data_IF_053329754251
#
_entry.id   IF_053329754251
#
_cell.length_a   1.000
_cell.length_b   1.000
_cell.length_c   1.000
_cell.angle_alpha   90.00
_cell.angle_beta   90.00
_cell.angle_gamma   90.00
#
_symmetry.space_group_name_H-M   'P 1'
#
loop_
_entity.id
_entity.type
_entity.pdbx_description
1 polymer ?
#
# COMPACT_ATOMS: atom_id res chain seq x y z
N UNK A 1 -11.71 -16.41 13.15
CA UNK A 1 -11.10 -15.05 11.70
C UNK A 1 -11.45 -15.94 10.28
N UNK A 2 -12.00 -14.71 9.33
CA UNK A 2 -12.31 -14.78 8.27
C UNK A 2 -10.73 -15.64 7.69
N UNK A 3 -10.53 -17.15 6.98
CA UNK A 3 -9.76 -16.99 6.67
C UNK A 3 -9.20 -16.34 4.46
N UNK A 4 -8.52 -15.70 4.71
CA UNK A 4 -8.13 -14.99 3.32
C UNK A 4 -7.55 -15.69 2.75
N UNK A 5 -7.29 -15.90 1.56
CA UNK A 5 -5.96 -16.53 0.71
C UNK A 5 -5.07 -16.23 0.67
N UNK A 6 -3.58 -16.67 1.37
CA UNK A 6 -2.42 -15.83 1.44
C UNK A 6 -2.47 -14.74 0.28
N UNK A 7 -1.31 -13.68 0.46
CA UNK A 7 -1.33 -12.60 -0.51
C UNK A 7 0.38 -12.31 -1.04
N UNK A 8 0.32 -13.21 -1.90
CA UNK A 8 2.13 -13.18 -2.41
C UNK A 8 1.79 -11.57 -3.39
N UNK A 9 1.79 -10.30 -2.72
CA UNK A 9 1.46 -8.83 -3.40
C UNK A 9 2.63 -8.14 -3.90
N UNK A 10 1.81 -7.28 -4.79
CA UNK A 10 3.10 -6.13 -5.06
C UNK A 10 2.70 -4.81 -5.16
N UNK A 11 2.63 -3.59 -5.02
CA UNK A 11 2.09 -2.30 -4.99
C UNK A 11 2.98 -2.00 -6.32
N UNK A 12 2.08 -1.77 -7.82
CA UNK A 12 2.55 -1.92 -9.02
C UNK A 12 2.14 -0.28 -9.42
N UNK A 13 3.25 0.30 -9.29
CA UNK A 13 3.32 1.88 -10.14
C UNK A 13 2.17 2.76 -9.46
N UNK A 14 2.60 2.94 -7.74
CA UNK A 14 1.50 3.98 -7.44
C UNK A 14 2.06 5.29 -7.70
N UNK A 15 0.93 6.08 -7.83
CA UNK A 15 0.72 7.35 -8.37
C UNK A 15 1.14 7.96 -9.35
N UNK A 16 1.16 6.85 -10.65
CA UNK A 16 1.47 7.32 -11.71
C UNK A 16 0.36 8.27 -12.31
N UNK A 17 1.13 9.53 -13.08
CA UNK A 17 -0.10 10.35 -13.92
C UNK A 17 -0.59 9.67 -14.97
N UNK A 18 -1.59 10.96 -15.43
CA UNK A 18 -2.55 10.34 -16.45
C UNK A 18 -1.78 9.72 -17.72
N UNK A 19 -1.71 9.17 -18.42
CA UNK A 19 -1.01 8.19 -19.74
C UNK A 19 -0.57 6.93 -19.53
N UNK A 20 0.14 7.20 -18.39
CA UNK A 20 1.09 5.62 -17.86
C UNK A 20 0.83 4.39 -17.86
N UNK A 21 -0.71 4.25 -17.70
CA UNK A 21 -0.89 2.82 -17.76
C UNK A 21 -1.62 2.57 -19.44
N UNK A 22 -1.85 3.53 -20.26
CA UNK A 22 -1.89 3.48 -21.54
C UNK A 22 -0.86 3.07 -22.66
N UNK A 23 0.33 2.76 -21.76
CA UNK A 23 1.53 2.56 -22.59
C UNK A 23 1.82 1.30 -22.39
N UNK A 24 2.20 0.67 -24.03
CA UNK A 24 2.35 -1.14 -23.88
C UNK A 24 4.05 -0.90 -22.59
N UNK A 25 4.64 -0.49 -22.59
CA UNK A 25 5.65 -0.62 -21.22
C UNK A 25 5.03 -1.04 -20.09
N UNK A 26 3.73 -0.71 -19.56
CA UNK A 26 3.25 -0.89 -18.11
C UNK A 26 2.54 -2.28 -18.06
N UNK A 27 2.15 -2.44 -19.26
CA UNK A 27 1.67 -4.07 -19.75
C UNK A 27 2.87 -5.01 -19.06
N UNK A 28 3.96 -4.53 -19.89
CA UNK A 28 5.02 -5.47 -20.02
C UNK A 28 6.11 -5.77 -18.68
N UNK A 29 5.61 -4.16 -17.71
CA UNK A 29 6.10 -4.43 -16.63
C UNK A 29 5.58 -5.60 -15.96
N UNK A 30 4.40 -5.14 -15.81
CA UNK A 30 3.38 -5.70 -15.00
C UNK A 30 3.23 -7.13 -15.08
N UNK A 31 3.93 -7.68 -16.44
CA UNK A 31 3.55 -9.05 -16.70
C UNK A 31 5.27 -9.31 -16.48
N UNK A 32 6.44 -8.95 -16.42
CA UNK A 32 7.57 -9.24 -15.93
C UNK A 32 7.58 -9.23 -14.51
N UNK A 33 6.96 -8.69 -13.54
CA UNK A 33 7.04 -8.64 -12.22
C UNK A 33 6.27 -9.90 -11.82
N UNK A 34 5.21 -10.10 -12.62
CA UNK A 34 4.70 -11.21 -12.19
C UNK A 34 5.33 -12.60 -12.58
N UNK A 35 5.71 -12.82 -13.54
CA UNK A 35 6.82 -13.72 -14.01
C UNK A 35 8.13 -14.00 -13.10
N UNK A 36 8.83 -12.95 -12.33
CA UNK A 36 9.77 -12.65 -12.02
C UNK A 36 9.52 -13.04 -10.35
N UNK A 37 8.43 -12.49 -9.77
CA UNK A 37 7.64 -12.81 -8.47
C UNK A 37 7.13 -13.74 -8.25
N UNK A 38 6.55 -14.61 -9.15
CA UNK A 38 5.00 -15.54 -8.47
C UNK A 38 4.17 -14.84 -7.62
N UNK A 39 3.95 -13.45 -7.92
CA UNK A 39 2.82 -12.77 -7.41
C UNK A 39 1.25 -13.18 -7.40
N UNK A 40 0.47 -13.12 -6.91
CA UNK A 40 -0.85 -13.41 -7.10
C UNK A 40 -1.82 -12.22 -6.48
N UNK A 41 -1.21 -11.08 -6.61
CA UNK A 41 -2.10 -9.86 -5.54
C UNK A 41 -1.47 -8.90 -6.18
N UNK A 42 -1.54 -7.50 -6.67
CA UNK A 42 -1.50 -6.45 -6.79
C UNK A 42 -2.24 -5.08 -5.97
N UNK A 43 -1.73 -4.56 -5.51
CA UNK A 43 -1.99 -2.95 -5.02
C UNK A 43 -1.79 -1.88 -6.28
N UNK A 44 -2.66 -1.60 -6.67
CA UNK A 44 -3.42 -0.36 -7.37
C UNK A 44 -3.33 1.07 -6.53
N UNK A 45 -2.55 1.97 -7.12
CA UNK A 45 -2.97 3.22 -5.46
C UNK A 45 -3.13 4.32 -6.96
N UNK A 46 -4.42 4.86 -6.72
CA UNK A 46 -4.81 5.95 -7.77
C UNK A 46 -4.67 7.34 -6.58
N UNK A 47 -4.28 8.60 -7.29
CA UNK A 47 -3.79 9.12 -5.99
C UNK A 47 -4.34 10.41 -6.51
N UNK A 48 -5.21 10.72 -5.26
CA UNK A 48 -6.13 12.11 -4.97
C UNK A 48 -4.95 13.19 -4.17
N UNK A 49 -5.25 14.16 -4.76
CA UNK A 49 -4.09 15.49 -4.89
C UNK A 49 -4.79 16.54 -4.01
N UNK A 50 -4.56 16.84 -2.43
CA UNK A 50 -4.37 18.03 -1.77
C UNK A 50 -3.45 19.63 -1.95
N UNK A 51 -3.60 20.74 -1.76
CA UNK A 51 -2.74 21.48 -1.91
C UNK A 51 -1.19 21.23 -1.06
N UNK A 52 -1.92 21.15 0.63
CA UNK A 52 -0.90 21.41 1.82
C UNK A 52 -1.86 20.40 2.44
N UNK A 53 -1.42 19.83 3.51
CA UNK A 53 -2.15 18.94 4.76
C UNK A 53 -3.20 19.75 5.33
N UNK A 54 -2.99 20.86 4.91
CA UNK A 54 -4.92 21.53 5.88
C UNK A 54 -5.52 21.82 4.55
N UNK A 55 -4.99 21.50 3.51
CA UNK A 55 -6.23 21.99 1.90
C UNK A 55 -7.32 20.78 2.74
N UNK A 56 -8.53 21.25 2.40
CA UNK A 56 -9.71 20.22 2.45
C UNK A 56 -10.72 19.64 1.63
N UNK A 57 -9.92 20.09 -0.09
CA UNK A 57 -10.37 19.74 -1.22
C UNK A 57 -8.92 18.63 -1.80
N UNK A 58 -9.65 17.26 -2.26
CA UNK A 58 -9.07 16.06 -2.98
C UNK A 58 -9.25 16.17 -4.33
N UNK A 59 -8.33 16.51 -5.15
CA UNK A 59 -8.44 16.54 -6.55
C UNK A 59 -7.93 15.19 -7.05
N UNK A 60 -8.70 14.26 -7.54
CA UNK A 60 -8.48 12.60 -8.61
C UNK A 60 -8.66 12.77 -9.69
N UNK A 61 -9.09 14.13 -10.42
CA UNK A 61 -9.56 14.09 -12.11
C UNK A 61 -8.61 15.25 -12.40
N UNK A 62 -6.87 14.99 -12.49
CA UNK A 62 -6.07 15.70 -13.25
C UNK A 62 -5.45 15.33 -13.64
N UNK A 63 -4.23 15.73 -15.18
CA UNK A 63 -3.07 15.42 -15.78
C UNK A 63 -2.03 14.42 -14.17
N UNK A 64 -2.45 15.37 -12.84
CA UNK A 64 -1.48 14.04 -12.24
C UNK A 64 -1.87 12.85 -11.58
N UNK A 65 -2.99 12.66 -12.43
CA UNK A 65 -3.52 11.42 -11.43
C UNK A 65 -3.93 10.14 -12.76
N UNK A 66 -4.03 9.39 -12.49
CA UNK A 66 -4.62 8.16 -13.75
C UNK A 66 -5.71 8.55 -14.03
N UNK A 67 -6.06 8.25 -15.45
CA UNK A 67 -8.00 8.04 -15.60
C UNK A 67 -8.35 6.82 -15.41
N UNK A 68 -9.54 7.17 -14.86
CA UNK A 68 -10.17 6.19 -14.69
C UNK A 68 -10.65 4.71 -15.78
N UNK A 69 -10.09 5.01 -17.32
CA UNK A 69 -10.44 4.27 -17.81
C UNK A 69 -8.67 3.50 -17.78
N UNK A 70 -7.62 3.99 -17.87
CA UNK A 70 -6.56 3.97 -17.69
C UNK A 70 -6.45 2.54 -16.41
N UNK A 71 -6.71 2.86 -15.31
CA UNK A 71 -7.30 2.43 -14.02
C UNK A 71 -7.73 0.95 -14.27
N UNK A 72 -9.30 1.13 -14.94
CA UNK A 72 -9.97 0.02 -15.47
C UNK A 72 -8.83 -1.07 -16.58
N UNK A 73 -8.54 -0.55 -17.55
CA UNK A 73 -8.02 -1.25 -18.41
C UNK A 73 -6.64 -1.86 -17.85
N UNK A 74 -6.02 -1.26 -16.51
CA UNK A 74 -4.91 -2.34 -15.86
C UNK A 74 -5.67 -2.77 -15.04
N UNK A 75 -6.78 -2.90 -14.21
CA UNK A 75 -6.99 -3.89 -13.49
C UNK A 75 -7.43 -5.03 -14.60
N UNK A 76 -8.14 -4.84 -15.35
CA UNK A 76 -8.77 -6.03 -16.08
C UNK A 76 -7.05 -6.88 -17.05
N UNK A 77 -6.24 -6.29 -17.51
CA UNK A 77 -4.97 -6.62 -17.74
C UNK A 77 -4.39 -7.21 -16.60
N UNK A 78 -4.53 -7.32 -15.24
CA UNK A 78 -3.98 -8.14 -13.94
C UNK A 78 -4.64 -9.34 -13.98
N UNK A 79 -5.99 -9.02 -13.76
CA UNK A 79 -6.67 -10.26 -14.13
C UNK A 79 -6.52 -10.72 -15.12
N UNK A 80 -6.53 -10.82 -16.31
CA UNK A 80 -6.21 -11.23 -17.24
C UNK A 80 -4.73 -11.98 -17.28
N UNK A 81 -4.32 -11.81 -16.27
CA UNK A 81 -2.73 -12.52 -15.92
C UNK A 81 -3.19 -13.46 -14.52
N UNK A 82 -4.43 -13.55 -14.01
CA UNK A 82 -4.66 -14.20 -13.08
C UNK A 82 -4.17 -13.81 -11.72
N UNK A 83 -3.89 -12.73 -11.99
CA UNK A 83 -3.85 -11.73 -10.80
C UNK A 83 -5.10 -11.11 -9.88
N UNK A 84 -4.73 -11.24 -8.68
CA UNK A 84 -5.81 -10.57 -7.72
C UNK A 84 -5.71 -8.98 -7.44
N UNK A 85 -6.97 -8.46 -7.35
CA UNK A 85 -6.54 -6.77 -7.19
C UNK A 85 -7.30 -6.44 -6.17
N UNK A 86 -6.47 -5.23 -5.64
CA UNK A 86 -7.06 -4.07 -4.44
C UNK A 86 -6.90 -2.79 -5.15
N UNK A 87 -7.81 -2.41 -4.97
CA UNK A 87 -7.52 -0.37 -4.93
C UNK A 87 -7.09 0.19 -3.82
N UNK A 88 -5.98 0.78 -3.73
CA UNK A 88 -5.66 1.80 -2.44
C UNK A 88 -5.59 3.34 -2.92
N UNK A 89 -6.95 3.73 -2.91
CA UNK A 89 -6.99 5.39 -3.72
C UNK A 89 -6.16 6.34 -2.41
N UNK A 90 -4.71 6.89 -2.66
CA UNK A 90 -4.13 7.52 -1.51
C UNK A 90 -4.41 9.21 -1.47
N UNK A 91 -4.80 10.07 -0.35
CA UNK A 91 -4.51 11.49 -0.72
C UNK A 91 -3.02 11.77 -0.32
N UNK A 92 -2.49 12.64 -1.41
CA UNK A 92 -1.23 12.80 -0.81
C UNK A 92 -1.02 14.58 -1.02
N UNK A 93 0.03 15.50 -0.66
CA UNK A 93 -0.27 16.54 -0.51
C UNK A 93 0.55 16.61 -1.98
N UNK A 94 0.43 18.22 -2.34
CA UNK A 94 1.45 18.53 -3.81
C UNK A 94 2.87 19.21 -3.62
N UNK A 95 2.74 19.83 -1.95
CA UNK A 95 3.43 20.27 -1.31
C UNK A 95 4.73 19.71 -1.34
N UNK A 96 4.28 18.04 -0.79
CA UNK A 96 5.46 17.43 -0.49
C UNK A 96 5.71 16.57 0.91
N UNK A 97 4.90 17.33 1.17
CA UNK A 97 4.44 16.79 2.83
C UNK A 97 3.87 15.77 3.03
N UNK A 98 4.33 14.85 3.45
CA UNK A 98 3.99 13.24 3.91
C UNK A 98 2.64 13.39 4.27
N UNK A 99 1.06 12.78 3.88
CA UNK A 99 -0.17 12.62 4.17
C UNK A 99 -0.42 12.10 5.75
N UNK A 100 0.61 11.56 6.21
CA UNK A 100 0.48 11.81 8.15
C UNK A 100 0.22 12.67 8.72
N UNK A 101 0.81 14.14 7.74
CA UNK A 101 0.64 15.21 8.61
C UNK A 101 -1.06 16.16 8.46
N UNK A 102 -1.91 15.28 7.69
CA UNK A 102 -2.92 15.65 7.52
C UNK A 102 -3.42 15.82 8.89
N UNK A 103 -4.08 17.37 9.18
CA UNK A 103 -4.40 17.65 10.34
C UNK A 103 -5.50 18.87 10.37
N UNK A 104 -6.04 19.10 11.34
CA UNK A 104 -7.17 19.89 11.56
C UNK A 104 -7.15 20.11 13.27
N UNK A 105 -8.01 21.23 13.62
CA UNK A 105 -8.33 21.81 14.85
C UNK A 105 -9.11 20.48 14.93
N UNK A 106 -9.10 20.10 15.96
CA UNK A 106 -10.38 18.88 16.49
C UNK A 106 -11.64 19.48 17.05
N UNK A 107 -11.91 20.68 17.61
CA UNK A 107 -13.30 21.58 17.41
C UNK A 107 -13.01 22.55 16.50
N UNK A 108 -14.28 22.95 15.00
CA UNK A 108 -14.53 23.47 14.62
C UNK A 108 -14.01 25.30 15.17
N UNK A 109 -13.05 25.85 14.21
CA UNK A 109 -12.39 27.14 14.73
C UNK A 109 -13.36 27.51 13.10
N UNK A 110 -13.78 29.38 13.76
CA UNK A 110 -14.32 29.81 12.49
C UNK A 110 -13.24 30.51 11.63
N UNK A 111 -13.57 30.13 10.36
CA UNK A 111 -12.56 30.44 9.02
C UNK A 111 -11.17 30.28 8.73
N UNK A 112 -11.39 28.60 9.66
CA UNK A 112 -10.41 27.47 9.69
C UNK A 112 -10.62 26.14 8.68
N UNK A 113 -10.05 25.76 8.26
CA UNK A 113 -9.89 24.49 7.77
C UNK A 113 -10.83 23.10 8.23
N UNK A 114 -11.49 22.46 8.17
CA UNK A 114 -12.31 21.43 9.18
C UNK A 114 -12.01 20.55 8.99
N UNK A 115 -12.03 19.16 9.62
CA UNK A 115 -12.42 18.07 9.61
C UNK A 115 -13.45 17.19 8.67
N UNK A 116 -14.32 18.07 9.11
CA UNK A 116 -15.55 17.42 8.54
C UNK A 116 -16.28 17.86 6.87
N UNK A 117 -15.45 18.88 6.62
CA UNK A 117 -15.43 18.95 5.14
C UNK A 117 -14.14 18.59 4.41
N UNK A 118 -12.97 18.29 5.17
CA UNK A 118 -11.75 16.88 4.80
C UNK A 118 -12.73 15.66 4.18
N UNK A 119 -13.20 15.59 5.24
CA UNK A 119 -13.86 13.95 5.54
C UNK A 119 -15.12 13.99 4.24
N UNK A 120 -15.77 15.14 4.25
CA UNK A 120 -16.59 14.71 2.62
C UNK A 120 -15.91 14.80 1.93
N UNK A 121 -15.11 15.12 1.45
CA UNK A 121 -13.93 15.56 -0.08
C UNK A 121 -13.78 13.87 -0.01
N UNK A 122 -12.67 13.08 1.01
CA UNK A 122 -12.09 12.11 1.36
C UNK A 122 -13.24 10.95 1.04
N UNK A 123 -14.45 11.15 1.73
CA UNK A 123 -15.22 10.49 1.39
C UNK A 123 -15.81 10.05 -0.09
N UNK A 124 -15.93 11.25 -1.11
CA UNK A 124 -16.13 11.49 -2.35
C UNK A 124 -14.95 10.61 -3.38
N UNK A 125 -13.72 11.03 -2.80
CA UNK A 125 -12.50 10.04 -3.64
C UNK A 125 -12.86 8.93 -3.11
N UNK A 126 -12.99 8.38 -1.88
CA UNK A 126 -12.75 7.01 -1.59
C UNK A 126 -14.05 5.94 -2.36
N UNK A 127 -15.48 7.06 -2.50
CA UNK A 127 -16.63 6.42 -2.57
C UNK A 127 -16.48 6.44 -4.46
N UNK A 128 -15.92 7.00 -5.13
CA UNK A 128 -15.41 7.11 -5.84
C UNK A 128 -14.59 5.46 -6.96
N UNK A 129 -13.58 5.19 -6.18
CA UNK A 129 -12.91 4.58 -6.45
C UNK A 129 -13.24 3.01 -5.76
N UNK A 130 -14.31 3.28 -4.62
CA UNK A 130 -14.82 1.75 -4.55
C UNK A 130 -16.20 1.52 -5.63
N UNK A 131 -16.84 2.70 -5.97
CA UNK A 131 -17.35 2.05 -7.88
C UNK A 131 -16.70 1.37 -8.32
N UNK A 132 -15.31 1.22 -8.99
CA UNK A 132 -14.44 1.50 -9.89
C UNK A 132 -14.25 -0.37 -9.09
N UNK A 133 -13.69 0.23 -7.50
CA UNK A 133 -13.66 -1.43 -7.26
C UNK A 133 -14.78 -2.81 -7.42
N UNK A 134 -15.76 -2.00 -7.46
CA UNK A 134 -17.08 -3.07 -6.99
C UNK A 134 -17.22 -3.52 -8.95
N UNK A 135 -17.11 -2.79 -9.68
CA UNK A 135 -17.48 -2.97 -11.23
C UNK A 135 -16.05 -4.00 -11.64
N UNK A 136 -15.25 -3.48 -11.57
CA UNK A 136 -14.13 -4.30 -12.19
C UNK A 136 -13.75 -5.75 -11.14
N UNK A 137 -14.52 -6.21 -10.21
CA UNK A 137 -14.38 -7.24 -9.00
C UNK A 137 -12.92 -7.36 -8.67
N UNK A 138 -12.94 -6.12 -8.15
CA UNK A 138 -11.11 -5.66 -6.83
C UNK A 138 -11.98 -6.68 -5.96
N UNK A 139 -10.91 -7.46 -5.36
CA UNK A 139 -10.91 -8.59 -4.56
C UNK A 139 -10.90 -7.46 -3.23
N UNK A 140 -10.39 -6.44 -2.70
CA UNK A 140 -10.07 -5.58 -1.82
C UNK A 140 -10.17 -4.07 -2.02
N UNK A 141 -10.53 -3.18 -1.29
CA UNK A 141 -10.47 -1.60 -1.22
C UNK A 141 -10.06 -0.95 0.20
N UNK A 142 -8.67 -0.85 0.21
CA UNK A 142 -7.80 -0.21 1.22
C UNK A 142 -8.24 1.29 1.21
N UNK A 143 -8.86 1.76 2.39
CA UNK A 143 -9.74 2.95 1.85
C UNK A 143 -8.95 4.04 2.69
N UNK A 144 -7.50 4.03 2.53
CA UNK A 144 -6.86 4.71 3.15
C UNK A 144 -4.94 4.09 3.61
N UNK A 145 -4.39 5.14 3.30
CA UNK A 145 -3.05 4.93 3.35
C UNK A 145 -2.43 5.96 4.59
N UNK A 146 -1.67 5.39 5.41
CA UNK A 146 -0.73 5.72 6.56
C UNK A 146 -1.44 7.76 6.75
N UNK A 147 -2.65 7.62 7.25
CA UNK A 147 -3.41 8.56 7.48
C UNK A 147 -3.30 8.92 9.06
N UNK A 148 -1.71 8.81 9.67
CA UNK A 148 -2.03 9.08 11.30
C UNK A 148 -2.52 9.96 12.13
N UNK A 149 -2.13 10.99 11.09
CA UNK A 149 -3.20 12.41 12.45
C UNK A 149 -4.46 12.43 12.49
N UNK A 150 -5.38 11.83 11.22
CA UNK A 150 -6.83 11.83 11.11
C UNK A 150 -6.98 10.23 12.06
N UNK A 151 -6.28 9.43 12.13
CA UNK A 151 -6.78 7.81 13.09
C UNK A 151 -7.11 8.39 14.44
N UNK A 152 -7.40 8.99 14.88
CA UNK A 152 -8.18 9.73 16.45
C UNK A 152 -9.27 10.08 15.78
N UNK A 153 -9.70 10.17 14.17
CA UNK A 153 -11.24 10.86 14.23
C UNK A 153 -11.79 9.41 14.08
N UNK A 154 -12.36 8.22 14.81
CA UNK A 154 -12.90 7.14 14.38
C UNK A 154 -14.44 7.39 14.04
N UNK A 155 -15.26 8.69 14.38
CA UNK A 155 -16.35 8.53 13.83
C UNK A 155 -16.55 9.27 12.34
N UNK A 156 -15.80 9.42 12.10
CA UNK A 156 -15.61 10.05 10.63
C UNK A 156 -15.09 8.97 10.06
N UNK A 157 -13.90 8.37 10.09
CA UNK A 157 -13.30 6.78 9.54
C UNK A 157 -14.62 5.87 9.72
N UNK A 158 -15.44 5.82 10.83
CA UNK A 158 -16.61 4.42 10.64
C UNK A 158 -17.74 5.13 9.92
N UNK A 159 -17.40 6.36 9.52
CA UNK A 159 -18.86 6.69 8.74
C UNK A 159 -18.17 6.32 6.93
N UNK A 160 -16.96 6.92 6.86
CA UNK A 160 -16.22 6.40 5.70
C UNK A 160 -16.21 4.93 4.92
N UNK A 161 -15.91 4.45 5.94
CA UNK A 161 -16.22 2.82 5.81
C UNK A 161 -17.26 2.35 5.14
N UNK A 162 -18.45 2.77 6.49
CA UNK A 162 -19.78 2.74 5.76
C UNK A 162 -20.40 3.01 4.48
N UNK A 163 -20.11 4.37 3.81
CA UNK A 163 -19.84 4.79 2.97
C UNK A 163 -19.60 3.53 1.54
N UNK A 164 -18.90 3.25 2.03
CA UNK A 164 -17.56 2.83 1.30
C UNK A 164 -18.46 1.34 0.53
N UNK A 165 -18.88 0.67 1.89
CA UNK A 165 -19.63 -0.51 2.06
C UNK A 165 -21.09 -0.23 1.30
N UNK A 166 -21.18 0.71 1.08
CA UNK A 166 -22.86 1.03 0.12
C UNK A 166 -22.08 0.38 -0.89
N UNK A 167 -21.35 0.79 -1.91
CA UNK A 167 -20.92 0.95 -3.24
C UNK A 167 -20.39 -0.68 -3.17
N UNK A 168 -19.07 -0.96 -2.66
CA UNK A 168 -17.87 -2.41 -2.51
C UNK A 168 -18.75 -3.29 -1.80
N UNK A 169 -18.61 -4.53 -2.23
CA UNK A 169 -19.19 -5.46 -1.48
C UNK A 169 -17.91 -6.94 -0.84
N UNK A 170 -16.77 -6.45 -1.67
CA UNK A 170 -15.46 -7.24 -1.92
C UNK A 170 -14.98 -7.01 -0.01
N UNK A 171 -13.72 -7.55 0.33
CA UNK A 171 -12.98 -7.15 1.48
C UNK A 171 -12.47 -5.32 1.55
N UNK A 172 -12.60 -4.98 2.45
CA UNK A 172 -12.31 -3.40 3.07
C UNK A 172 -11.39 -3.33 4.08
N UNK A 173 -10.35 -3.08 4.03
CA UNK A 173 -9.26 -2.52 4.75
C UNK A 173 -8.43 -0.64 4.94
N UNK A 174 -7.89 -0.90 5.84
CA UNK A 174 -7.10 0.45 6.00
C UNK A 174 -5.78 0.15 6.23
N UNK A 175 -5.28 0.58 5.48
CA UNK A 175 -3.00 0.87 5.81
C UNK A 175 -2.65 1.75 6.86
N UNK A 176 -2.53 1.20 8.23
CA UNK A 176 -1.55 2.36 8.70
C UNK A 176 -0.56 2.43 8.49
N UNK A 177 0.18 3.48 9.25
CA UNK A 177 2.06 3.71 9.22
C UNK A 177 2.39 2.03 10.16
N UNK A 178 3.71 2.22 9.91
CA UNK A 178 4.20 1.43 10.88
C UNK A 178 4.31 2.02 12.55
N UNK A 179 4.12 0.71 13.28
CA UNK A 179 3.79 1.15 14.60
C UNK A 179 2.51 2.03 15.45
N UNK A 180 1.80 1.95 14.30
CA UNK A 180 0.52 2.94 14.39
C UNK A 180 -1.03 1.92 14.74
N UNK A 181 -0.13 0.61 14.99
CA UNK A 181 -1.56 -0.19 14.50
C UNK A 181 -2.38 -0.56 16.02
N UNK A 182 -2.16 -0.15 17.11
CA UNK A 182 -2.31 0.05 18.49
C UNK A 182 -3.06 1.67 18.86
N UNK A 183 -3.10 2.05 17.51
CA UNK A 183 -3.96 3.80 17.87
C UNK A 183 -5.00 3.77 17.11
N UNK A 184 -5.13 2.68 16.36
CA UNK A 184 -6.23 2.61 15.63
C UNK A 184 -7.29 1.80 16.11
N UNK A 185 -8.65 2.73 16.82
CA UNK A 185 -9.63 1.69 17.52
C UNK A 185 -10.55 0.69 17.00
N UNK A 186 -11.01 1.40 15.79
CA UNK A 186 -11.84 1.49 15.02
C UNK A 186 -11.40 -0.18 13.69
N UNK A 187 -10.59 -1.02 13.82
CA UNK A 187 -10.20 -2.17 13.26
C UNK A 187 -11.27 -2.96 12.81
N UNK A 188 -12.56 -3.00 13.90
CA UNK A 188 -13.77 -3.86 14.03
C UNK A 188 -14.34 -3.52 12.73
N UNK A 189 -14.29 -2.03 12.33
CA UNK A 189 -15.09 -1.52 10.82
C UNK A 189 -14.76 -2.30 9.95
N UNK A 190 -13.25 -2.67 9.57
CA UNK A 190 -12.80 -3.52 8.28
C UNK A 190 -12.71 -4.51 8.12
N UNK A 191 -12.68 -5.79 7.42
CA UNK A 191 -12.40 -7.11 7.42
C UNK A 191 -10.62 -7.29 7.47
N UNK A 192 -9.56 -7.04 7.13
CA UNK A 192 -8.23 -7.15 7.16
C UNK A 192 -7.98 -6.04 7.72
N UNK A 193 -6.89 -5.77 8.57
CA UNK A 193 -6.27 -5.05 9.22
C UNK A 193 -4.78 -5.02 8.71
N UNK A 194 -4.32 -3.63 8.04
CA UNK A 194 -3.27 -3.82 7.24
C UNK A 194 -2.56 -2.96 7.57
N UNK A 195 -1.09 -3.14 7.89
CA UNK A 195 0.03 -2.50 8.00
C UNK A 195 0.99 -1.76 7.10
N UNK A 196 2.11 -0.57 7.48
CA UNK A 196 3.56 -0.61 6.34
C UNK A 196 4.65 -1.26 7.36
N UNK A 197 5.45 -2.51 6.60
CA UNK A 197 6.20 -3.06 7.26
C UNK A 197 7.66 -2.66 7.12
N UNK A 198 7.82 -1.09 7.41
CA UNK A 198 9.27 -0.83 7.21
C UNK A 198 10.26 -0.88 8.43
N UNK A 199 10.06 -1.71 8.94
CA UNK A 199 10.99 -2.01 9.95
C UNK A 199 12.39 -2.32 10.10
N UNK A 200 13.41 -1.71 11.06
CA UNK A 200 14.98 -2.18 10.85
C UNK A 200 15.14 -3.50 11.04
N UNK A 201 16.16 -4.09 9.83
CA UNK A 201 16.18 -5.62 9.79
C UNK A 201 15.95 -6.41 11.57
N UNK A 202 16.69 -5.85 12.07
CA UNK A 202 16.80 -6.27 13.27
C UNK A 202 15.55 -6.21 14.62
N UNK A 203 14.60 -5.27 13.80
CA UNK A 203 13.58 -5.37 15.02
C UNK A 203 11.96 -6.18 14.80
N UNK A 204 12.07 -6.80 13.71
CA UNK A 204 11.04 -7.90 13.29
C UNK A 204 10.16 -8.24 14.32
N UNK A 205 10.48 -9.13 15.32
CA UNK A 205 10.10 -10.30 16.06
C UNK A 205 9.64 -8.89 17.02
N UNK A 206 9.91 -7.82 17.41
CA UNK A 206 9.92 -7.01 18.41
C UNK A 206 8.46 -6.67 18.19
N UNK A 207 8.33 -6.44 16.97
CA UNK A 207 7.19 -5.84 16.14
C UNK A 207 6.06 -6.66 15.48
N UNK A 208 6.15 -7.38 15.31
CA UNK A 208 5.20 -8.43 15.01
C UNK A 208 4.25 -9.08 16.70
N UNK A 209 5.23 -9.18 17.61
CA UNK A 209 4.96 -9.16 19.13
C UNK A 209 4.18 -7.93 19.67
N UNK A 210 3.92 -6.96 18.89
CA UNK A 210 3.42 -5.81 19.21
C UNK A 210 2.11 -6.18 18.76
N UNK A 211 1.99 -6.01 16.89
CA UNK A 211 1.02 -6.65 16.51
C UNK A 211 0.35 -7.78 16.40
N UNK A 212 0.10 -8.76 16.83
CA UNK A 212 -0.31 -9.73 16.97
C UNK A 212 -1.18 -9.11 18.89
N UNK A 213 -0.60 -8.49 19.63
CA UNK A 213 -2.01 -8.28 20.52
C UNK A 213 -3.14 -7.67 19.82
N UNK A 214 -3.07 -6.61 18.82
CA UNK A 214 -4.20 -5.85 18.04
C UNK A 214 -4.87 -7.41 17.36
N UNK A 215 -3.99 -7.91 16.61
CA UNK A 215 -5.09 -9.06 15.87
C UNK A 215 -5.52 -10.08 16.66
N UNK A 216 -5.02 -10.04 18.15
CA UNK A 216 -5.83 -10.51 19.03
C UNK A 216 -7.02 -10.47 19.62
N UNK A 217 -6.99 -8.72 19.66
CA UNK A 217 -8.08 -8.00 20.35
C UNK A 217 -9.26 -7.92 19.46
N UNK A 218 -8.75 -8.22 18.28
CA UNK A 218 -9.82 -7.53 16.93
C UNK A 218 -10.00 -8.85 16.13
N UNK A 219 -9.38 -9.94 16.61
CA UNK A 219 -9.93 -11.40 15.79
C UNK A 219 -9.89 -11.23 14.63
N UNK A 220 -8.77 -10.43 13.48
CA UNK A 220 -8.90 -10.38 12.26
C UNK A 220 -7.55 -10.74 11.36
N UNK A 221 -7.75 -10.66 10.34
CA UNK A 221 -6.57 -11.36 9.56
C UNK A 221 -5.75 -9.99 9.28
N UNK A 222 -4.44 -10.37 9.27
CA UNK A 222 -3.47 -9.05 8.79
C UNK A 222 -2.77 -9.35 7.92
N UNK A 223 -2.24 -8.42 7.10
CA UNK A 223 -1.31 -8.19 6.14
C UNK A 223 -0.21 -7.32 6.19
N UNK A 224 0.41 -7.20 5.38
CA UNK A 224 1.45 -6.05 5.43
C UNK A 224 1.06 -5.42 4.00
N UNK A 225 0.34 -4.08 3.61
CA UNK A 225 -0.30 -3.68 2.70
C UNK A 225 0.96 -2.49 2.05
N UNK A 226 2.17 -2.60 2.95
CA UNK A 226 3.42 -1.89 2.19
C UNK A 226 4.55 -2.66 3.13
N UNK A 227 5.85 -3.13 2.97
CA UNK A 227 6.67 -3.52 3.31
C UNK A 227 7.68 -3.48 1.82
N UNK A 228 8.55 -2.76 2.25
CA UNK A 228 10.13 -2.57 1.49
C UNK A 228 11.03 -2.08 2.47
N UNK A 229 12.47 -2.31 1.48
CA UNK A 229 13.93 -2.06 2.02
C UNK A 229 14.22 -1.21 0.67
N UNK A 230 14.87 -0.08 0.82
CA UNK A 230 16.00 0.63 -0.86
C UNK A 230 17.44 -0.23 -0.65
N UNK A 231 17.92 -0.58 -2.48
CA UNK A 231 19.20 -0.66 -2.07
C UNK A 231 19.99 -0.17 -2.10
N UNK A 232 20.29 0.97 -1.25
CA UNK A 232 21.06 1.76 -0.79
C UNK A 232 21.82 1.17 1.03
N UNK A 233 22.99 2.00 0.85
CA UNK A 233 23.36 1.19 1.98
C UNK A 233 23.22 2.18 3.54
N UNK A 234 22.68 0.97 4.41
CA UNK A 234 22.39 1.66 5.86
C UNK A 234 20.42 1.34 5.71
N UNK A 235 20.08 1.46 4.55
CA UNK A 235 18.68 1.87 4.67
C UNK A 235 18.18 0.15 5.20
N UNK A 236 18.47 -1.03 5.38
CA UNK A 236 18.37 -2.41 6.31
C UNK A 236 18.22 -2.01 7.52
N UNK A 237 18.66 -0.81 8.14
CA UNK A 237 18.02 -0.21 9.67
C UNK A 237 17.60 1.03 9.70
N UNK A 238 17.06 1.74 8.54
CA UNK A 238 16.09 2.44 8.87
C UNK A 238 14.90 2.80 7.85
N UNK A 239 14.71 1.51 6.82
CA UNK A 239 13.78 0.90 5.78
C UNK A 239 12.73 1.96 5.31
N UNK A 240 11.92 2.85 6.51
CA UNK A 240 11.02 3.84 6.31
C UNK A 240 11.89 5.21 5.53
N UNK A 241 13.52 5.48 5.63
CA UNK A 241 13.38 6.89 5.20
C UNK A 241 14.29 6.77 3.66
N UNK A 242 13.21 7.25 3.18
CA UNK A 242 13.30 7.49 1.29
C UNK A 242 14.46 8.16 1.49
N UNK A 243 14.71 8.92 2.29
CA UNK A 243 15.52 10.37 1.64
C UNK A 243 17.57 9.89 2.31
N UNK A 244 17.40 8.63 2.65
CA UNK A 244 18.66 7.88 2.88
C UNK A 244 19.32 7.95 1.59
N UNK A 245 21.09 8.36 1.27
CA UNK A 245 21.57 8.78 0.43
C UNK A 245 22.92 7.42 0.71
N UNK A 246 23.47 7.24 -0.15
CA UNK A 246 24.71 5.82 0.40
C UNK A 246 24.79 5.45 -1.16
N UNK A 247 26.48 4.44 -0.56
CA UNK A 247 26.38 3.52 -1.81
C UNK A 247 24.87 2.39 -2.15
N UNK A 248 25.18 1.90 -3.30
CA UNK A 248 24.13 0.58 -3.51
C UNK A 248 24.86 -0.81 -2.53
N UNK A 249 23.75 -1.22 -2.39
CA UNK A 249 23.66 -2.12 -1.02
C UNK A 249 22.74 -3.30 -1.17
N UNK A 250 22.56 -4.07 -2.69
CA UNK A 250 21.83 -4.94 -3.11
C UNK A 250 21.58 -6.30 -2.09
N UNK A 251 22.45 -6.30 -1.68
CA UNK A 251 22.55 -7.67 -0.98
C UNK A 251 22.23 -7.10 0.28
N UNK A 252 22.30 -6.06 0.89
CA UNK A 252 21.66 -5.79 2.19
C UNK A 252 19.83 -5.37 1.88
N UNK A 253 19.57 -5.57 0.69
CA UNK A 253 18.33 -5.04 0.76
C UNK A 253 17.40 -6.50 0.42
N UNK A 254 17.79 -7.31 -0.16
CA UNK A 254 18.07 -8.76 -0.24
C UNK A 254 17.83 -9.79 1.16
N UNK A 255 18.85 -9.43 1.85
CA UNK A 255 19.04 -9.62 3.45
C UNK A 255 17.80 -9.28 4.25
N UNK A 256 17.23 -8.01 3.75
CA UNK A 256 16.33 -7.38 4.58
C UNK A 256 14.82 -8.12 4.34
N UNK A 257 14.52 -8.35 3.30
CA UNK A 257 13.49 -9.33 2.58
C UNK A 257 13.44 -10.69 3.02
N UNK A 258 14.56 -11.16 3.06
CA UNK A 258 14.73 -12.51 3.83
C UNK A 258 14.67 -12.72 5.35
N UNK A 259 14.91 -11.67 6.18
CA UNK A 259 14.83 -11.85 7.55
C UNK A 259 13.05 -11.37 7.44
N UNK A 260 12.31 -10.11 7.25
CA UNK A 260 11.23 -10.15 7.09
C UNK A 260 10.36 -11.94 7.19
N UNK A 261 10.30 -11.95 5.74
CA UNK A 261 9.87 -13.50 5.27
C UNK A 261 10.23 -14.52 6.86
N UNK A 262 11.26 -14.79 7.00
CA UNK A 262 11.63 -15.85 7.86
C UNK A 262 11.11 -15.64 9.61
N UNK A 263 10.67 -14.24 9.87
CA UNK A 263 10.60 -14.08 11.16
C UNK A 263 8.64 -13.68 10.87
N UNK A 264 8.24 -13.59 9.43
CA UNK A 264 6.73 -13.53 9.63
C UNK A 264 6.04 -15.04 9.28
N UNK A 265 7.08 -16.11 8.85
CA UNK A 265 6.42 -17.11 8.50
C UNK A 265 6.06 -18.37 10.08
N UNK A 266 6.87 -17.38 10.84
CA UNK A 266 6.68 -17.92 12.46
C UNK A 266 5.22 -17.40 13.13
N UNK A 267 4.56 -16.79 12.07
CA UNK A 267 2.89 -16.22 12.76
C UNK A 267 2.22 -16.36 11.89
N UNK A 268 1.32 -17.21 12.12
CA UNK A 268 0.06 -17.86 11.12
C UNK A 268 -1.20 -16.65 10.63
N UNK A 269 -0.78 -15.54 11.87
CA UNK A 269 -1.83 -14.49 11.73
C UNK A 269 -2.01 -13.63 10.29
N UNK A 270 -0.10 -13.78 10.24
CA UNK A 270 0.34 -13.53 8.97
C UNK A 270 -0.45 -13.66 7.92
N UNK A 271 -1.06 -12.58 7.21
CA UNK A 271 -1.63 -13.08 5.51
C UNK A 271 -1.02 -13.05 4.47
N UNK A 272 0.27 -12.31 4.37
CA UNK A 272 1.36 -11.62 2.99
C UNK A 272 1.16 -10.68 3.25
N UNK A 273 2.07 -9.72 1.81
CA UNK A 273 2.36 -8.35 1.98
C UNK A 273 1.62 -8.43 0.91
N UNK A 274 1.66 -7.01 0.23
CA UNK A 274 2.24 -6.36 -0.67
C UNK A 274 3.49 -5.31 -1.01
N UNK A 275 4.86 -5.77 -1.35
CA UNK A 275 5.19 -5.37 -1.55
C UNK A 275 5.11 -4.25 -2.39
N UNK A 276 6.64 -3.22 -1.52
CA UNK A 276 6.74 -2.20 -1.96
C UNK A 276 8.16 -0.98 -2.53
N UNK A 277 8.26 -1.02 -3.95
CA UNK A 277 6.79 -1.01 -5.02
C UNK A 277 7.72 -1.95 -6.50
N UNK A 278 6.93 -2.05 -7.15
CA UNK A 278 7.26 -1.85 -8.58
C UNK A 278 6.70 -1.21 -9.53
N UNK A 279 7.96 -0.12 -10.47
CA UNK A 279 7.30 0.67 -11.73
C UNK A 279 6.72 0.18 -12.73
N UNK A 280 6.13 0.87 -13.47
CA UNK A 280 5.90 1.11 -14.98
C UNK A 280 6.49 0.85 -15.99
N UNK A 281 8.16 1.55 -15.71
CA UNK A 281 8.75 1.56 -16.54
C UNK A 281 10.16 0.74 -16.14
N UNK A 282 10.77 -0.30 -16.34
CA UNK A 282 11.89 -1.29 -15.84
C UNK A 282 13.14 -0.22 -16.49
N UNK A 283 13.73 -0.21 -15.81
CA UNK A 283 15.48 0.05 -16.75
C UNK A 283 16.23 -1.50 -16.87
N UNK A 284 17.44 -1.32 -18.01
CA UNK A 284 18.05 -1.99 -18.09
C UNK A 284 18.47 -3.28 -17.12
N UNK A 285 17.92 -4.70 -17.51
CA UNK A 285 19.00 -4.92 -16.29
C UNK A 285 20.58 -4.36 -15.87
N UNK A 286 21.17 -4.64 -16.65
CA UNK A 286 22.31 -4.20 -17.27
C UNK A 286 22.78 -3.24 -16.30
N UNK A 287 21.85 -2.02 -15.86
CA UNK A 287 22.04 -0.83 -14.98
C UNK A 287 21.62 -0.81 -13.76
N UNK A 288 21.30 -2.08 -13.08
CA UNK A 288 21.06 -2.28 -11.88
C UNK A 288 21.57 -1.37 -10.67
N UNK A 289 22.75 -1.28 -10.85
CA UNK A 289 24.00 -0.25 -10.06
C UNK A 289 23.71 0.76 -9.74
N UNK A 290 22.72 1.30 -10.57
CA UNK A 290 22.73 2.69 -10.84
C UNK A 290 21.23 2.55 -10.18
N UNK A 291 20.13 1.64 -9.50
CA UNK A 291 19.26 1.73 -9.03
C UNK A 291 19.24 1.55 -7.42
N UNK A 292 19.17 2.78 -6.41
CA UNK A 292 19.65 2.49 -5.39
C UNK A 292 18.24 2.62 -4.48
N UNK A 293 17.13 2.08 -5.04
CA UNK A 293 15.61 2.60 -4.36
C UNK A 293 15.16 1.38 -4.02
N UNK A 294 13.93 1.15 -3.72
CA UNK A 294 13.12 -0.11 -3.11
C UNK A 294 12.51 -1.36 -4.48
N UNK A 295 13.04 -0.43 -5.55
CA UNK A 295 12.38 -1.64 -6.36
C UNK A 295 13.25 -2.44 -6.14
N UNK A 296 12.81 -3.72 -6.99
CA UNK A 296 13.67 -5.21 -6.57
C UNK A 296 13.95 -6.09 -7.89
N UNK A 297 13.83 -5.37 -9.24
CA UNK A 297 13.87 -5.76 -10.46
C UNK A 297 14.94 -5.62 -10.39
N UNK A 298 15.76 -7.22 -11.11
CA UNK A 298 17.40 -7.31 -11.64
C UNK A 298 17.98 -7.89 -10.52
N UNK A 299 17.61 -7.42 -8.61
CA UNK A 299 18.21 -7.49 -7.61
C UNK A 299 18.63 -9.16 -7.35
N UNK A 300 19.19 -8.78 -6.20
CA UNK A 300 19.57 -10.36 -5.33
C UNK A 300 18.07 -10.36 -4.39
N UNK A 301 17.10 -9.26 -4.21
CA UNK A 301 16.10 -9.41 -3.26
C UNK A 301 14.58 -9.90 -4.65
N UNK A 302 14.93 -9.99 -5.31
CA UNK A 302 13.77 -10.20 -6.09
C UNK A 302 13.61 -12.13 -6.52
N UNK A 303 14.81 -12.69 -6.49
CA UNK A 303 15.29 -14.10 -6.34
C UNK A 303 14.64 -14.50 -4.98
N UNK A 304 15.15 -13.35 -3.55
CA UNK A 304 14.20 -13.84 -2.37
C UNK A 304 12.77 -14.07 -2.39
N UNK A 305 12.32 -13.01 -3.01
CA UNK A 305 10.73 -12.90 -3.09
C UNK A 305 10.43 -13.81 -3.88
N UNK A 306 10.88 -14.15 -5.46
CA UNK A 306 10.28 -15.31 -6.20
C UNK A 306 10.13 -16.38 -5.27
N UNK A 307 11.13 -16.89 -4.43
CA UNK A 307 11.49 -18.18 -3.76
C UNK A 307 10.18 -18.34 -3.07
N UNK A 308 10.02 -17.09 -1.84
CA UNK A 308 8.97 -16.75 -0.80
C UNK A 308 7.54 -17.14 -1.43
N UNK A 309 7.33 -16.35 -2.50
CA UNK A 309 6.05 -16.70 -3.09
C UNK A 309 5.46 -18.07 -3.30
N UNK A 310 6.98 -18.52 -4.39
CA UNK A 310 6.91 -20.17 -4.89
C UNK A 310 6.03 -20.60 -3.72
N UNK A 311 7.30 -20.84 -2.91
CA UNK A 311 6.44 -21.76 -1.76
C UNK A 311 5.03 -21.47 -1.05
N UNK A 312 5.00 -20.39 -1.38
CA UNK A 312 3.41 -19.60 -0.59
C UNK A 312 2.37 -20.80 -1.71
N UNK A 313 2.60 -20.46 -2.86
CA UNK A 313 1.81 -21.09 -4.00
C UNK A 313 1.64 -22.47 -3.97
N UNK A 314 2.63 -23.29 -3.39
CA UNK A 314 2.75 -24.76 -3.30
C UNK A 314 2.11 -24.95 -1.99
N UNK A 315 1.70 -24.16 -1.07
CA UNK A 315 1.31 -24.98 0.58
C UNK A 315 -0.28 -24.50 0.21
#
# INVERSE_FOLDING_TARGET
>A
MNNIPYICGVTFAPFVPAGSFSQERARQSLRTMKENTNANFIILAPNGLQETPQSEEICYTSAATMTDDELKGMIEYAQSLGLRVALKPTANCKNGIWRAHINFFDEDVPCEPKWGNWFASYMEFQSHYARISQEMGCEMHITGCEMVMSEHREKEWRQTIAEIRKDFKGLVSYNTDKYQEHNVHWWDCVDVISSSGYYPIDDWENQLNRIEKVVNQFQKPFFFAEAGCMSTAGSKNVPNDWTIRGGIDLQGQADWYQTMFDACEKRSWVKGYALWSWTDRLYAASQVENHCDYEIFAKPAEVVVKNHYQKKAQA
#
